data_IF_783095018345
#
_entry.id   IF_783095018345
#
_cell.length_a   1.000
_cell.length_b   1.000
_cell.length_c   1.000
_cell.angle_alpha   90.00
_cell.angle_beta   90.00
_cell.angle_gamma   90.00
#
_symmetry.space_group_name_H-M   'P 1'
#
loop_
_entity.id
_entity.type
_entity.pdbx_description
1 polymer ?
#
# COMPACT_ATOMS: atom_id res chain seq x y z
N UNK A 1 42.29 10.44 11.55
CA UNK A 1 41.61 9.01 12.13
C UNK A 1 40.18 8.97 12.51
N UNK A 2 39.86 10.50 12.86
CA UNK A 2 38.61 10.33 13.39
C UNK A 2 36.80 9.96 12.73
N UNK A 3 37.50 9.55 11.37
CA UNK A 3 36.42 9.74 10.88
C UNK A 3 35.71 7.80 9.97
N UNK A 4 36.79 7.15 10.35
CA UNK A 4 36.37 5.40 10.57
C UNK A 4 35.95 4.76 11.25
N UNK A 5 36.20 5.70 12.71
CA UNK A 5 35.55 4.93 14.08
C UNK A 5 33.91 5.32 14.19
N UNK A 6 33.47 6.30 13.93
CA UNK A 6 32.27 6.41 13.69
C UNK A 6 31.72 5.68 12.41
N UNK A 7 31.80 5.60 11.64
CA UNK A 7 31.58 4.65 10.41
C UNK A 7 31.08 2.79 11.08
N UNK A 8 32.28 2.32 11.54
CA UNK A 8 32.84 1.15 12.53
C UNK A 8 31.25 0.90 13.76
N UNK A 9 31.69 2.17 14.57
CA UNK A 9 30.40 2.32 15.54
C UNK A 9 28.82 2.22 15.13
N UNK A 10 28.49 3.01 13.97
CA UNK A 10 27.47 2.87 13.57
C UNK A 10 26.73 1.47 13.44
N UNK A 11 27.65 0.88 12.07
CA UNK A 11 27.73 -0.71 11.81
C UNK A 11 27.27 -1.27 12.49
N UNK A 12 28.30 -1.42 13.76
CA UNK A 12 28.19 -2.66 15.18
C UNK A 12 26.50 -1.91 15.48
N UNK A 13 26.13 -0.99 15.98
CA UNK A 13 25.05 -0.53 16.39
C UNK A 13 24.04 -0.99 15.64
N UNK A 14 24.01 -0.77 14.31
CA UNK A 14 22.45 -1.34 13.44
C UNK A 14 23.03 -2.85 13.40
N UNK A 15 24.11 -3.72 13.20
CA UNK A 15 23.87 -5.17 13.32
C UNK A 15 23.11 -5.80 14.66
N UNK A 16 23.71 -5.05 15.92
CA UNK A 16 23.24 -5.41 16.89
C UNK A 16 21.72 -5.16 17.26
N UNK A 17 21.13 -4.17 16.67
CA UNK A 17 19.53 -4.15 16.16
C UNK A 17 18.52 -4.90 15.68
N UNK A 18 19.80 -5.25 14.39
CA UNK A 18 18.87 -5.95 13.53
C UNK A 18 18.96 -7.48 14.18
N UNK A 19 19.84 -7.78 15.04
CA UNK A 19 20.01 -9.06 15.45
C UNK A 19 19.16 -9.30 16.66
N UNK A 20 19.01 -8.24 17.48
CA UNK A 20 17.84 -8.15 18.35
C UNK A 20 16.64 -8.39 17.41
N UNK A 21 15.77 -8.03 16.91
CA UNK A 21 14.65 -7.93 15.97
C UNK A 21 14.62 -9.18 15.16
N UNK A 22 15.60 -9.77 14.88
CA UNK A 22 15.54 -11.30 14.09
C UNK A 22 15.16 -12.39 15.41
N UNK A 23 15.70 -12.28 17.07
CA UNK A 23 15.84 -13.14 17.39
C UNK A 23 13.72 -12.83 17.90
N UNK A 24 13.79 -11.37 17.71
CA UNK A 24 12.27 -11.74 18.80
C UNK A 24 10.88 -11.96 18.15
N UNK A 25 11.07 -12.03 16.08
CA UNK A 25 10.55 -12.23 15.45
C UNK A 25 9.42 -13.18 15.75
N UNK A 26 9.37 -13.74 16.22
CA UNK A 26 8.31 -14.84 16.72
C UNK A 26 7.70 -14.02 18.07
N UNK A 27 8.01 -13.97 19.09
CA UNK A 27 7.20 -12.49 19.78
C UNK A 27 6.40 -11.37 19.58
N UNK A 28 7.10 -10.79 18.47
CA UNK A 28 7.36 -9.55 18.20
C UNK A 28 7.44 -9.25 16.69
N UNK A 29 6.87 -9.86 15.67
CA UNK A 29 6.79 -9.89 14.42
C UNK A 29 6.48 -8.69 14.04
N UNK A 30 5.54 -7.77 14.36
CA UNK A 30 5.37 -6.13 14.00
C UNK A 30 6.25 -5.42 14.24
N UNK A 31 7.66 -5.71 14.90
CA UNK A 31 8.64 -4.61 14.93
C UNK A 31 9.38 -5.07 13.69
N UNK A 32 9.48 -6.18 13.56
CA UNK A 32 10.18 -6.81 12.23
C UNK A 32 10.03 -6.18 11.07
N UNK A 33 8.33 -6.42 10.65
CA UNK A 33 8.12 -5.91 9.36
C UNK A 33 7.87 -4.52 9.23
N UNK A 34 8.07 -3.76 10.16
CA UNK A 34 7.79 -2.52 10.49
C UNK A 34 9.08 -1.92 9.92
N UNK A 35 10.39 -2.55 10.63
CA UNK A 35 11.80 -1.96 10.29
C UNK A 35 12.20 -2.19 9.10
N UNK A 36 11.70 -3.43 8.05
CA UNK A 36 11.78 -3.91 6.96
C UNK A 36 11.29 -2.19 6.31
N UNK A 37 10.19 -2.27 6.52
CA UNK A 37 9.49 -1.30 5.69
C UNK A 37 9.80 -0.30 5.80
N UNK A 38 10.03 0.44 6.97
CA UNK A 38 11.11 1.53 6.97
C UNK A 38 12.55 1.59 6.10
N UNK A 39 13.28 0.73 6.00
CA UNK A 39 14.20 0.69 5.19
C UNK A 39 14.55 0.01 3.88
N UNK A 40 13.15 -0.27 3.45
CA UNK A 40 12.48 0.12 2.02
C UNK A 40 11.94 1.38 1.53
N UNK A 41 11.61 2.47 2.71
CA UNK A 41 11.50 3.35 2.02
C UNK A 41 12.48 4.27 1.71
N UNK A 42 12.92 4.47 0.98
CA UNK A 42 14.27 4.80 -0.05
C UNK A 42 13.35 5.14 -1.19
N UNK A 43 12.65 6.70 -1.39
CA UNK A 43 12.19 7.03 -2.73
C UNK A 43 10.35 6.76 -2.74
N UNK A 44 9.97 8.26 -3.03
CA UNK A 44 8.58 7.93 -3.47
C UNK A 44 8.86 7.21 -4.78
N UNK A 45 8.36 6.26 -4.99
CA UNK A 45 8.11 5.38 -6.61
C UNK A 45 8.35 6.18 -7.88
N UNK A 46 7.13 7.07 -7.65
CA UNK A 46 6.78 8.13 -8.27
C UNK A 46 7.43 9.81 -8.19
N UNK A 47 8.13 9.83 -8.72
CA UNK A 47 8.33 11.43 -8.47
C UNK A 47 7.77 12.62 -8.67
N UNK A 48 7.56 13.60 -8.10
CA UNK A 48 6.58 14.89 -8.46
C UNK A 48 6.28 15.16 -9.67
N UNK A 49 5.11 15.28 -10.49
CA UNK A 49 4.99 15.32 -11.77
C UNK A 49 5.07 16.78 -12.18
N UNK A 50 6.32 16.80 -13.41
CA UNK A 50 6.39 17.96 -13.49
C UNK A 50 5.25 18.40 -15.12
N UNK A 51 5.35 19.51 -15.31
CA UNK A 51 4.93 20.46 -16.63
C UNK A 51 5.90 20.23 -17.77
N UNK A 52 5.36 20.60 -19.02
CA UNK A 52 6.26 20.88 -20.07
C UNK A 52 7.56 22.23 -19.92
N UNK A 53 7.00 22.75 -19.04
CA UNK A 53 8.07 24.11 -18.60
C UNK A 53 8.90 23.79 -18.03
N UNK A 54 9.25 22.72 -17.27
CA UNK A 54 9.99 22.25 -16.10
C UNK A 54 9.27 22.15 -14.58
N UNK A 55 8.15 23.33 -14.29
CA UNK A 55 7.69 23.28 -13.44
C UNK A 55 6.98 22.09 -12.43
N UNK A 56 7.41 22.04 -11.57
CA UNK A 56 6.96 20.76 -10.48
C UNK A 56 5.05 21.43 -10.41
N UNK A 57 4.35 20.47 -10.54
CA UNK A 57 2.43 20.42 -10.20
C UNK A 57 2.12 20.82 -8.87
N UNK A 58 1.78 21.48 -8.77
CA UNK A 58 1.59 22.07 -7.55
C UNK A 58 -0.05 21.59 -7.13
N UNK A 59 -0.71 22.00 -7.28
CA UNK A 59 -2.37 21.54 -7.22
C UNK A 59 -2.95 20.40 -8.19
N UNK A 60 -4.09 19.69 -7.20
CA UNK A 60 -4.71 18.37 -7.94
C UNK A 60 -5.16 18.75 -9.20
N UNK A 61 -6.13 19.68 -9.52
CA UNK A 61 -6.52 19.97 -11.07
C UNK A 61 -5.06 20.26 -11.73
N UNK A 62 -4.43 20.61 -11.56
CA UNK A 62 -3.25 20.82 -12.73
C UNK A 62 -2.73 18.80 -12.44
N UNK A 63 -2.81 17.88 -11.81
CA UNK A 63 -2.23 16.70 -12.08
C UNK A 63 -3.15 16.04 -12.80
N UNK A 64 -4.33 16.30 -12.51
CA UNK A 64 -5.17 15.70 -13.54
C UNK A 64 -4.97 16.04 -14.63
N UNK A 65 -5.20 17.54 -15.37
CA UNK A 65 -4.97 17.93 -16.33
C UNK A 65 -3.61 16.91 -16.75
N UNK A 66 -2.07 17.41 -16.42
CA UNK A 66 -1.10 17.03 -16.80
C UNK A 66 -1.35 15.05 -17.17
N UNK A 67 -2.17 14.35 -16.57
CA UNK A 67 -2.30 13.15 -16.33
C UNK A 67 -3.20 12.65 -17.77
N UNK A 68 -4.58 13.23 -17.64
CA UNK A 68 -5.36 13.43 -18.98
C UNK A 68 -4.80 13.62 -20.14
N UNK A 69 -3.92 14.32 -20.64
CA UNK A 69 -2.59 14.51 -21.52
C UNK A 69 -2.05 13.97 -22.00
N UNK A 70 -1.22 12.97 -21.16
CA UNK A 70 -0.58 12.02 -21.14
C UNK A 70 -1.04 10.86 -21.81
N UNK A 71 -2.22 10.59 -21.27
CA UNK A 71 -3.52 9.40 -21.38
C UNK A 71 -4.11 9.25 -23.15
N UNK A 72 -4.60 10.62 -22.86
CA UNK A 72 -5.08 11.03 -24.48
C UNK A 72 -3.85 11.25 -25.27
N UNK A 73 -3.13 11.84 -25.49
CA UNK A 73 -1.65 11.45 -26.17
C UNK A 73 -1.02 10.21 -26.37
N UNK A 74 -1.47 8.83 -25.66
CA UNK A 74 -1.45 7.61 -25.87
C UNK A 74 -2.69 7.05 -26.24
N UNK A 75 -3.90 7.17 -26.25
CA UNK A 75 -4.95 6.41 -26.57
C UNK A 75 -5.24 7.28 -28.18
N UNK A 76 -5.03 8.43 -28.52
CA UNK A 76 -5.45 9.18 -29.72
C UNK A 76 -4.26 8.58 -30.68
N UNK A 77 -4.44 7.26 -30.98
CA UNK A 77 -4.28 6.94 -32.11
C UNK A 77 -4.68 8.17 -33.39
N UNK A 78 -3.67 8.48 -34.12
CA UNK A 78 -4.26 9.65 -35.43
C UNK A 78 -4.68 8.83 -36.25
N UNK A 79 -6.00 8.70 -36.08
CA UNK A 79 -7.01 8.54 -36.87
C UNK A 79 -8.20 7.63 -35.72
N UNK A 80 -9.30 8.47 -36.13
CA UNK A 80 -10.38 7.91 -36.89
C UNK A 80 -11.83 9.22 -36.12
N UNK A 81 -12.41 9.73 -37.36
CA UNK A 81 -13.55 10.46 -36.96
C UNK A 81 -14.69 9.84 -36.92
N UNK A 82 -15.13 9.05 -35.57
CA UNK A 82 -16.52 8.95 -35.67
C UNK A 82 -17.21 8.51 -34.66
N UNK A 83 -17.70 10.15 -34.10
CA UNK A 83 -19.13 9.84 -33.35
C UNK A 83 -19.93 8.68 -33.35
N UNK A 84 -19.56 7.82 -32.16
CA UNK A 84 -20.79 6.78 -31.74
C UNK A 84 -21.09 7.39 -30.85
N UNK A 85 -22.68 7.14 -30.40
CA UNK A 85 -23.88 7.59 -29.43
C UNK A 85 -23.23 6.48 -28.08
N UNK A 86 -23.54 7.19 -27.21
CA UNK A 86 -23.51 5.96 -25.94
C UNK A 86 -25.06 5.51 -25.51
N UNK A 87 -25.50 4.80 -25.67
CA UNK A 87 -26.98 4.27 -25.03
C UNK A 87 -26.95 3.77 -23.55
N UNK A 88 -27.44 4.61 -22.64
CA UNK A 88 -26.98 4.00 -21.34
C UNK A 88 -28.30 2.34 -20.23
N UNK A 89 -27.12 1.94 -20.15
CA UNK A 89 -27.51 0.57 -19.97
C UNK A 89 -28.09 0.68 -17.89
N UNK A 90 -29.17 0.46 -17.73
CA UNK A 90 -29.74 0.24 -16.40
C UNK A 90 -29.92 -0.94 -15.84
N UNK A 91 -28.81 -0.49 -14.76
CA UNK A 91 -28.96 -2.00 -13.90
C UNK A 91 -29.35 -2.14 -12.92
N UNK A 92 -30.47 -2.89 -12.52
CA UNK A 92 -31.03 -3.49 -11.22
C UNK A 92 -30.85 -5.17 -10.87
N UNK A 93 -30.22 -5.43 -10.48
CA UNK A 93 -30.16 -6.55 -9.55
C UNK A 93 -30.09 -6.69 -8.19
N UNK A 94 -31.02 -7.06 -7.67
CA UNK A 94 -30.86 -6.89 -5.85
C UNK A 94 -32.24 -7.72 -5.74
N UNK A 95 -32.12 -9.09 -6.08
CA UNK A 95 -32.92 -10.00 -5.33
C UNK A 95 -32.11 -10.90 -4.39
N UNK A 96 -32.62 -11.10 -3.08
CA UNK A 96 -32.34 -11.92 -2.46
C UNK A 96 -31.25 -12.81 -2.01
N UNK A 97 -30.28 -12.26 -1.55
CA UNK A 97 -29.20 -13.52 -0.82
C UNK A 97 -29.48 -13.66 0.52
N UNK A 98 -30.12 -15.23 0.74
CA UNK A 98 -30.21 -15.95 2.14
C UNK A 98 -28.43 -15.62 2.74
N UNK A 99 -28.42 -14.93 3.99
CA UNK A 99 -27.32 -15.29 4.74
C UNK A 99 -26.87 -16.67 5.46
N UNK A 100 -25.89 -16.86 5.41
CA UNK A 100 -25.69 -18.28 5.74
C UNK A 100 -25.40 -18.37 7.46
N UNK A 101 -26.80 -19.17 7.56
CA UNK A 101 -26.47 -19.53 9.09
C UNK A 101 -25.07 -20.42 9.27
N UNK A 102 -24.31 -19.37 9.83
CA UNK A 102 -23.23 -19.93 10.79
C UNK A 102 -23.52 -20.56 12.17
N UNK A 103 -23.04 -21.91 12.52
CA UNK A 103 -23.02 -22.31 13.93
C UNK A 103 -22.20 -21.47 14.98
N UNK A 104 -22.70 -21.93 16.52
CA UNK A 104 -21.95 -21.37 17.82
C UNK A 104 -20.61 -22.60 18.17
N UNK A 105 -20.64 -23.55 17.47
CA UNK A 105 -19.70 -24.43 17.49
C UNK A 105 -18.59 -24.05 16.39
N UNK A 106 -18.92 -23.50 15.25
CA UNK A 106 -17.88 -23.51 14.67
C UNK A 106 -17.27 -22.43 14.80
N UNK A 107 -17.81 -21.01 15.58
CA UNK A 107 -17.82 -19.79 15.38
C UNK A 107 -16.37 -20.21 16.56
N UNK A 108 -16.59 -20.74 17.89
CA UNK A 108 -15.88 -21.51 19.18
C UNK A 108 -14.75 -21.82 18.96
N UNK A 109 -15.01 -22.84 17.98
CA UNK A 109 -13.66 -23.91 17.15
C UNK A 109 -12.73 -22.67 16.96
N UNK A 110 -13.58 -21.96 15.74
CA UNK A 110 -12.45 -20.63 15.06
C UNK A 110 -12.08 -19.33 16.35
N UNK A 111 -12.28 -19.21 17.37
CA UNK A 111 -11.83 -18.38 18.08
C UNK A 111 -10.80 -19.06 18.61
N UNK A 112 -10.82 -20.75 19.27
CA UNK A 112 -9.86 -20.81 20.04
C UNK A 112 -8.58 -20.91 19.00
N UNK A 113 -8.94 -20.96 18.08
CA UNK A 113 -7.42 -21.26 16.69
C UNK A 113 -6.97 -19.81 16.68
N UNK A 114 -7.39 -19.43 17.22
CA UNK A 114 -7.11 -17.47 17.09
C UNK A 114 -5.32 -17.48 17.48
N UNK A 115 -4.60 -16.80 16.40
CA UNK A 115 -3.28 -16.42 16.89
C UNK A 115 -3.03 -15.03 17.57
N UNK A 116 -2.99 -15.68 19.13
CA UNK A 116 -2.97 -14.47 19.89
C UNK A 116 -1.33 -13.65 20.05
N UNK A 117 -0.61 -13.70 18.76
CA UNK A 117 0.54 -12.97 18.57
C UNK A 117 0.17 -11.97 17.25
N UNK A 118 -0.96 -12.08 16.90
CA UNK A 118 -1.46 -11.38 15.47
C UNK A 118 -1.28 -10.15 15.22
N UNK A 119 -1.32 -9.15 14.29
CA UNK A 119 -1.37 -7.63 14.52
C UNK A 119 -2.68 -7.37 14.40
N UNK A 120 -3.13 -5.95 15.23
CA UNK A 120 -4.36 -5.43 14.91
C UNK A 120 -4.55 -5.27 13.79
N UNK A 121 -6.06 -5.48 13.66
CA UNK A 121 -6.56 -5.08 11.84
C UNK A 121 -7.04 -3.47 11.97
N UNK A 122 -7.57 -3.08 10.99
CA UNK A 122 -8.04 -1.86 10.73
C UNK A 122 -9.09 -1.39 11.98
N UNK A 123 -9.64 -2.28 12.56
CA UNK A 123 -10.87 -2.14 13.19
C UNK A 123 -9.98 -1.84 15.15
N UNK A 124 -9.49 -1.90 14.83
CA UNK A 124 -8.08 -1.47 15.97
C UNK A 124 -8.31 -2.93 17.56
N UNK A 125 -8.99 -4.04 16.90
CA UNK A 125 -9.47 -5.19 18.05
C UNK A 125 -7.98 -6.16 17.53
N UNK A 126 -7.46 -6.64 19.01
CA UNK A 126 -6.56 -7.78 18.94
C UNK A 126 -7.47 -9.01 18.78
N UNK A 127 -6.77 -9.72 17.96
CA UNK A 127 -7.03 -11.52 18.45
C UNK A 127 -7.06 -12.04 19.78
#
# INVERSE_FOLDING_TARGET
MKGNCLKSFYLSVKAQIELNLARDIKDNKKNFDRYVRDKGKTREDVGPLGKEMGDLVTQDMEKAEVLNDFFTSVFTGKGSNHTAQVAEGKNTVYENEELPTVGEDQVQDHLRNLKVHKSMGPDEIHP
#
